data_IF_525394882146
#
_entry.id   IF_525394882146
#
_cell.length_a   1.000
_cell.length_b   1.000
_cell.length_c   1.000
_cell.angle_alpha   90.00
_cell.angle_beta   90.00
_cell.angle_gamma   90.00
#
_symmetry.space_group_name_H-M   'P 1'
#
loop_
_entity.id
_entity.type
_entity.pdbx_description
1 polymer ?
#
# COMPACT_ATOMS: atom_id res chain seq x y z
N UNK A 1 -11.70 -8.82 7.72
CA UNK A 1 -11.30 -8.70 9.18
C UNK A 1 -10.96 -7.08 8.73
N UNK A 2 -11.00 -6.88 10.44
CA UNK A 2 -10.30 -5.18 10.74
C UNK A 2 -9.03 -5.42 11.34
N UNK A 3 -8.25 -4.59 10.48
CA UNK A 3 -6.82 -4.77 11.88
C UNK A 3 -6.84 -2.92 12.26
N UNK A 4 -6.67 -3.10 13.37
CA UNK A 4 -6.21 -1.49 13.92
C UNK A 4 -4.51 -1.16 13.28
N UNK A 5 -4.86 -0.17 12.77
CA UNK A 5 -3.19 0.15 12.37
C UNK A 5 -2.47 1.42 13.06
N UNK A 6 -1.63 1.33 13.43
CA UNK A 6 -0.63 1.96 14.02
C UNK A 6 0.36 2.53 13.47
N UNK A 7 0.24 3.84 12.72
CA UNK A 7 1.39 4.62 11.85
C UNK A 7 2.63 4.69 12.34
N UNK A 8 3.83 4.68 12.09
CA UNK A 8 4.97 4.74 12.43
C UNK A 8 5.39 6.59 12.24
N UNK A 9 5.58 7.37 12.65
CA UNK A 9 6.05 8.56 12.09
C UNK A 9 7.46 8.52 11.33
N UNK A 10 7.63 9.25 10.47
CA UNK A 10 9.18 9.45 10.54
C UNK A 10 10.18 10.20 11.72
N UNK A 11 9.58 10.96 12.48
CA UNK A 11 10.23 11.24 13.66
C UNK A 11 10.40 10.28 14.76
N UNK A 12 9.49 9.41 15.13
CA UNK A 12 9.19 8.22 15.72
C UNK A 12 10.74 6.93 15.40
N UNK A 13 10.07 6.96 13.87
CA UNK A 13 11.29 5.95 13.21
C UNK A 13 13.02 6.43 13.29
N UNK A 14 13.01 8.04 13.40
CA UNK A 14 14.95 8.31 13.67
C UNK A 14 15.05 7.87 15.02
N UNK A 15 14.35 8.33 16.34
CA UNK A 15 14.17 8.41 17.20
C UNK A 15 14.44 6.95 17.96
N UNK A 16 13.94 6.16 17.34
CA UNK A 16 13.72 4.75 17.71
C UNK A 16 14.68 3.88 17.00
N UNK A 17 15.24 4.01 15.63
CA UNK A 17 15.95 3.35 14.58
C UNK A 17 17.25 4.31 14.09
N UNK A 18 17.24 5.39 14.31
CA UNK A 18 18.57 6.09 13.90
C UNK A 18 18.52 6.65 12.05
N UNK A 19 17.19 6.16 11.66
CA UNK A 19 16.84 6.31 9.95
C UNK A 19 15.50 6.55 10.27
N UNK A 20 14.75 7.82 9.19
CA UNK A 20 13.81 8.71 9.65
C UNK A 20 12.90 7.30 8.76
N UNK A 21 12.89 6.44 7.81
CA UNK A 21 12.42 5.89 7.34
C UNK A 21 12.67 4.03 6.99
N UNK A 22 12.50 3.29 6.50
CA UNK A 22 12.83 1.37 6.03
C UNK A 22 12.08 1.23 5.42
N UNK A 23 12.65 0.59 4.08
CA UNK A 23 12.46 -0.03 2.57
C UNK A 23 12.23 -1.48 3.16
N UNK A 24 10.69 -1.65 2.39
CA UNK A 24 10.36 -3.15 2.54
C UNK A 24 11.44 -4.22 1.80
N UNK A 25 12.28 -3.19 1.36
CA UNK A 25 13.50 -4.21 0.33
C UNK A 25 14.92 -4.40 1.26
N UNK A 26 15.08 -3.60 2.66
CA UNK A 26 16.09 -3.11 3.85
C UNK A 26 16.35 -5.05 4.13
N UNK A 27 17.41 -5.26 4.61
CA UNK A 27 17.89 -6.20 5.30
C UNK A 27 17.35 -5.57 6.85
N UNK A 28 16.55 -6.22 7.72
CA UNK A 28 15.84 -6.53 8.26
C UNK A 28 17.46 -6.40 10.12
N UNK A 29 17.53 -5.53 11.02
CA UNK A 29 18.53 -5.97 11.83
C UNK A 29 17.59 -7.28 12.88
N UNK A 30 18.09 -8.08 13.28
CA UNK A 30 17.61 -9.49 13.96
C UNK A 30 16.60 -9.08 15.09
N UNK A 31 17.03 -7.88 15.73
CA UNK A 31 16.15 -7.72 17.07
C UNK A 31 14.93 -6.71 16.51
N UNK A 32 14.53 -6.54 15.38
CA UNK A 32 14.00 -5.33 15.00
C UNK A 32 12.50 -5.27 14.87
N UNK A 33 12.07 -6.35 14.35
CA UNK A 33 10.52 -6.66 14.58
C UNK A 33 10.16 -7.07 16.12
N UNK A 34 10.95 -7.54 17.00
CA UNK A 34 10.82 -8.01 18.36
C UNK A 34 10.46 -6.31 19.00
N UNK A 35 11.74 -5.80 18.77
CA UNK A 35 11.56 -4.14 19.19
C UNK A 35 10.40 -3.36 19.08
N UNK A 36 9.68 -3.36 17.48
CA UNK A 36 8.60 -2.72 17.73
C UNK A 36 7.27 -3.25 17.98
N UNK A 37 7.45 -5.00 18.08
CA UNK A 37 6.36 -5.42 18.67
C UNK A 37 6.19 -5.06 20.02
N UNK A 38 7.41 -5.08 20.96
CA UNK A 38 7.39 -4.77 22.22
C UNK A 38 6.88 -3.28 22.34
N UNK A 39 7.26 -2.29 21.86
CA UNK A 39 7.16 -0.68 21.62
C UNK A 39 6.08 -0.05 21.53
N UNK A 40 5.86 -1.28 20.34
CA UNK A 40 3.85 -0.52 19.91
C UNK A 40 3.01 -1.46 19.80
N UNK A 41 2.95 -2.58 21.01
CA UNK A 41 2.28 -4.08 20.96
C UNK A 41 1.27 -4.31 19.64
N UNK A 42 2.40 -4.32 18.82
CA UNK A 42 1.97 -5.03 17.59
C UNK A 42 1.92 -6.28 17.24
N UNK A 43 1.13 -6.81 16.00
CA UNK A 43 1.40 -8.22 15.84
C UNK A 43 1.93 -8.49 14.84
N UNK A 44 2.10 -7.22 13.67
CA UNK A 44 2.50 -7.63 12.45
C UNK A 44 3.13 -6.36 11.66
N UNK A 45 3.93 -5.93 11.45
CA UNK A 45 4.51 -5.13 10.59
C UNK A 45 4.28 -4.66 9.17
N UNK A 46 3.98 -3.82 8.29
CA UNK A 46 3.46 -3.69 7.26
C UNK A 46 4.47 -2.67 7.02
N UNK A 47 5.20 -2.99 5.81
CA UNK A 47 6.32 -2.03 5.15
C UNK A 47 5.68 -1.91 3.77
N UNK A 48 5.46 -0.42 3.36
CA UNK A 48 5.39 0.15 2.10
C UNK A 48 5.81 1.12 1.30
N UNK A 49 6.42 0.37 0.48
CA UNK A 49 7.03 1.44 -0.65
C UNK A 49 6.50 1.96 -2.05
N UNK A 50 6.87 3.38 -2.72
CA UNK A 50 6.35 3.56 -3.97
C UNK A 50 7.44 2.98 -5.06
N UNK A 51 7.43 2.43 -5.46
CA UNK A 51 8.52 2.11 -6.19
C UNK A 51 8.39 2.92 -7.65
N UNK A 52 7.91 3.58 -8.26
CA UNK A 52 7.49 3.77 -8.94
C UNK A 52 6.16 5.29 -9.19
N UNK A 53 6.45 6.70 -10.02
CA UNK A 53 5.47 7.35 -9.81
C UNK A 53 5.51 8.10 -11.25
N UNK A 54 4.36 8.58 -11.59
CA UNK A 54 3.96 9.48 -12.39
C UNK A 54 2.41 9.90 -12.78
N UNK A 55 2.69 11.67 -12.12
CA UNK A 55 1.48 12.10 -11.82
C UNK A 55 0.79 12.83 -12.74
N UNK A 56 1.00 12.65 -14.05
CA UNK A 56 1.00 12.99 -14.86
C UNK A 56 0.75 11.25 -16.19
N UNK A 57 -0.50 12.03 -17.09
CA UNK A 57 -0.43 10.70 -18.31
C UNK A 57 0.18 10.83 -19.19
N UNK A 58 0.22 9.42 -19.47
CA UNK A 58 -0.43 8.34 -18.31
C UNK A 58 0.41 8.26 -17.10
N UNK A 59 -1.27 8.19 -16.26
CA UNK A 59 -0.96 7.75 -14.72
C UNK A 59 -0.23 6.42 -14.35
N UNK A 60 1.32 6.43 -13.64
CA UNK A 60 1.76 5.50 -13.21
C UNK A 60 2.20 5.40 -11.64
N UNK A 61 1.95 3.81 -11.34
CA UNK A 61 2.10 3.99 -9.67
C UNK A 61 2.33 2.37 -9.26
N UNK A 62 4.01 2.47 -8.58
CA UNK A 62 4.32 0.98 -8.71
C UNK A 62 4.03 0.90 -7.11
N UNK A 63 3.80 -0.06 -6.19
CA UNK A 63 3.82 -0.28 -4.99
C UNK A 63 4.82 -1.75 -4.48
N UNK A 64 5.39 -1.81 -3.72
CA UNK A 64 6.02 -2.83 -3.03
C UNK A 64 5.49 -2.86 -1.58
N UNK A 65 5.38 -4.14 -1.36
CA UNK A 65 5.15 -4.23 0.32
C UNK A 65 4.97 -5.41 0.71
N UNK A 66 5.40 -5.71 2.22
CA UNK A 66 5.54 -6.84 2.72
C UNK A 66 5.04 -6.75 4.28
N UNK A 67 4.15 -7.84 4.68
CA UNK A 67 3.43 -8.17 5.80
C UNK A 67 4.36 -8.96 6.47
N UNK A 68 5.21 -8.76 7.62
CA UNK A 68 5.79 -9.31 8.72
C UNK A 68 5.41 -10.11 10.01
N UNK A 69 5.14 -10.94 10.22
CA UNK A 69 4.46 -11.49 12.07
C UNK A 69 5.79 -11.10 12.92
N UNK A 70 5.59 -10.46 14.06
CA UNK A 70 6.28 -9.92 14.96
C UNK A 70 6.50 -11.33 15.85
N UNK A 71 5.72 -12.74 16.02
CA UNK A 71 5.60 -13.50 16.34
C UNK A 71 6.64 -14.79 16.12
N UNK A 72 6.86 -15.08 15.11
CA UNK A 72 7.91 -16.11 14.30
C UNK A 72 8.52 -15.31 13.16
N UNK A 73 8.87 -14.07 13.27
CA UNK A 73 9.72 -13.27 12.48
C UNK A 73 9.26 -13.91 10.74
N UNK A 74 8.23 -13.77 10.09
CA UNK A 74 8.19 -14.92 9.10
C UNK A 74 7.45 -14.07 8.39
N UNK A 75 8.07 -13.87 7.15
CA UNK A 75 7.08 -12.65 6.05
C UNK A 75 5.95 -13.84 6.02
N UNK A 76 4.25 -13.34 5.81
CA UNK A 76 3.22 -13.52 5.59
C UNK A 76 2.67 -13.05 4.13
N UNK A 77 3.57 -11.88 3.86
CA UNK A 77 2.45 -11.83 2.35
C UNK A 77 3.56 -10.59 2.04
N UNK A 78 3.93 -10.60 0.64
CA UNK A 78 4.37 -10.02 -0.54
C UNK A 78 3.70 -8.91 -1.37
N UNK A 79 4.05 -8.13 -1.99
CA UNK A 79 3.04 -7.66 -2.90
C UNK A 79 4.32 -6.90 -3.54
N UNK A 80 4.24 -6.97 -5.10
CA UNK A 80 5.47 -5.81 -5.89
C UNK A 80 4.77 -5.90 -7.40
N UNK A 81 3.94 -4.64 -7.30
CA UNK A 81 3.30 -4.51 -8.73
C UNK A 81 3.43 -3.05 -9.41
N UNK A 82 3.39 -3.08 -10.54
CA UNK A 82 3.75 -1.49 -11.22
C UNK A 82 2.01 -1.06 -12.18
N UNK A 83 1.16 -0.39 -11.52
CA UNK A 83 -0.18 -0.12 -12.49
C UNK A 83 0.13 1.22 -13.09
N UNK A 84 0.10 0.78 -14.50
CA UNK A 84 -0.15 1.92 -15.38
C UNK A 84 -1.34 2.41 -16.11
N UNK A 85 -1.98 3.27 -16.24
CA UNK A 85 -3.57 3.54 -16.40
C UNK A 85 -3.26 3.21 -18.35
N UNK A 86 -1.95 3.34 -18.79
CA UNK A 86 -2.10 2.95 -20.24
C UNK A 86 -2.01 1.41 -20.87
N UNK A 87 -1.96 0.44 -19.28
CA UNK A 87 -2.39 -0.78 -19.80
C UNK A 87 -4.29 -1.04 -19.80
N UNK A 88 -4.39 -1.15 -21.12
CA UNK A 88 -5.98 -1.17 -20.96
C UNK A 88 -6.67 -2.40 -19.83
N UNK A 89 -6.05 -3.15 -19.22
CA UNK A 89 -6.22 -3.93 -18.35
C UNK A 89 -6.78 -3.14 -16.94
N UNK A 90 -5.40 -2.33 -16.57
CA UNK A 90 -5.53 -1.87 -15.43
C UNK A 90 -6.66 -0.43 -15.17
N UNK A 91 -6.88 -0.22 -16.29
CA UNK A 91 -7.66 0.87 -17.09
C UNK A 91 -9.11 0.48 -16.77
N UNK A 92 -9.58 -0.63 -17.04
CA UNK A 92 -10.84 -1.51 -17.12
C UNK A 92 -10.80 -1.71 -14.98
N UNK A 93 -9.76 -2.28 -14.75
CA UNK A 93 -10.28 -2.27 -13.27
C UNK A 93 -10.19 -0.91 -12.63
N UNK A 94 -9.75 -0.06 -13.10
CA UNK A 94 -9.64 1.30 -12.48
C UNK A 94 -11.39 1.62 -13.05
N UNK A 95 -12.07 1.75 -13.72
CA UNK A 95 -13.45 1.65 -14.24
C UNK A 95 -14.02 0.99 -13.66
N UNK A 96 -13.94 -0.33 -13.23
CA UNK A 96 -14.97 -0.87 -12.07
C UNK A 96 -14.64 -0.87 -11.36
N UNK A 97 -13.71 -0.38 -10.32
CA UNK A 97 -13.77 0.73 -8.96
C UNK A 97 -14.10 1.43 -8.45
N UNK A 98 -14.22 2.02 -9.29
CA UNK A 98 -15.07 3.41 -9.31
C UNK A 98 -16.57 3.44 -9.51
N UNK A 99 -16.43 2.46 -10.56
CA UNK A 99 -18.26 2.19 -10.83
C UNK A 99 -19.22 2.03 -9.31
N UNK A 100 -18.43 0.59 -8.98
CA UNK A 100 -18.81 0.03 -7.99
C UNK A 100 -19.03 0.97 -6.45
N UNK A 101 -17.88 1.90 -6.24
CA UNK A 101 -17.90 2.75 -5.06
C UNK A 101 -19.05 4.03 -5.30
N UNK A 102 -18.81 4.60 -6.60
CA UNK A 102 -19.32 5.84 -6.86
C UNK A 102 -20.81 5.93 -7.29
N UNK A 103 -21.44 4.19 -7.39
CA UNK A 103 -22.83 4.40 -7.93
C UNK A 103 -23.79 4.75 -7.61
N UNK A 104 -23.55 5.52 -6.31
CA UNK A 104 -24.70 6.39 -5.09
C UNK A 104 -24.20 7.62 -5.28
N UNK A 105 -23.71 8.36 -5.37
CA UNK A 105 -23.17 10.07 -5.60
C UNK A 105 -23.11 10.66 -7.19
N UNK A 106 -23.31 9.99 -8.19
CA UNK A 106 -23.03 10.62 -9.10
C UNK A 106 -23.40 10.02 -10.63
N UNK A 107 -23.91 10.70 -11.64
CA UNK A 107 -25.13 9.90 -12.65
C UNK A 107 -24.10 10.13 -13.56
N UNK A 108 -22.40 11.07 -13.68
CA UNK A 108 -22.11 10.97 -14.60
C UNK A 108 -21.08 10.07 -14.93
N UNK A 109 -20.43 9.43 -16.11
CA UNK A 109 -19.20 9.27 -16.28
C UNK A 109 -18.31 9.65 -16.05
N UNK A 110 -17.08 9.43 -14.53
CA UNK A 110 -16.25 9.63 -14.07
C UNK A 110 -15.29 9.36 -14.12
N UNK A 111 -15.10 8.24 -15.63
CA UNK A 111 -14.19 7.70 -16.00
C UNK A 111 -12.79 8.33 -16.38
N UNK A 112 -13.01 8.92 -17.22
CA UNK A 112 -11.93 10.44 -17.53
C UNK A 112 -11.34 10.64 -16.66
N UNK A 113 -11.86 11.30 -15.75
CA UNK A 113 -11.76 11.49 -14.73
C UNK A 113 -10.54 10.86 -13.56
N UNK A 114 -10.91 9.94 -13.20
CA UNK A 114 -10.56 8.67 -12.32
C UNK A 114 -8.98 8.45 -13.05
N UNK A 115 -9.10 8.39 -13.93
CA UNK A 115 -7.68 8.02 -14.83
C UNK A 115 -6.72 8.86 -15.42
N UNK A 116 -6.90 10.69 -14.81
CA UNK A 116 -6.65 11.80 -14.45
C UNK A 116 -5.99 11.99 -13.53
N UNK A 117 -6.80 11.69 -12.22
CA UNK A 117 -6.24 12.59 -10.81
C UNK A 117 -5.23 11.02 -10.44
N UNK A 118 -4.31 11.47 -10.02
CA UNK A 118 -3.62 10.60 -8.97
C UNK A 118 -4.00 10.28 -7.70
N UNK A 119 -4.83 11.06 -7.36
CA UNK A 119 -5.27 10.35 -6.10
C UNK A 119 -6.33 9.20 -6.34
N UNK A 120 -7.49 9.48 -6.96
CA UNK A 120 -7.91 8.71 -7.55
C UNK A 120 -7.52 6.91 -7.72
N UNK A 121 -6.51 7.28 -8.59
CA UNK A 121 -5.47 6.13 -9.37
C UNK A 121 -4.73 5.38 -7.75
N UNK A 122 -4.36 6.42 -7.50
CA UNK A 122 -3.72 5.71 -6.10
C UNK A 122 -4.60 5.04 -4.95
N UNK A 123 -6.14 5.54 -4.81
CA UNK A 123 -7.18 4.81 -4.16
C UNK A 123 -6.85 3.32 -4.84
N UNK A 124 -7.39 3.51 -5.76
CA UNK A 124 -7.67 2.34 -6.77
C UNK A 124 -6.68 1.04 -6.51
N UNK A 125 -5.13 1.62 -6.78
CA UNK A 125 -3.85 0.72 -6.55
C UNK A 125 -3.87 0.24 -5.43
N UNK A 126 -4.10 1.13 -3.90
CA UNK A 126 -4.40 0.29 -2.64
C UNK A 126 -4.99 -0.65 -2.43
N UNK A 127 -6.42 -0.81 -2.32
CA UNK A 127 -7.07 -1.38 -3.19
C UNK A 127 -6.67 -2.92 -3.53
N UNK A 128 -6.54 -2.67 -4.85
CA UNK A 128 -6.02 -3.81 -5.58
C UNK A 128 -4.47 -4.26 -4.98
N UNK A 129 -3.98 -3.73 -4.02
CA UNK A 129 -2.61 -4.27 -3.63
C UNK A 129 -3.18 -4.77 -2.24
N UNK A 130 -4.21 -4.73 -1.51
CA UNK A 130 -4.64 -5.05 -0.05
C UNK A 130 -5.65 -6.01 -0.34
N UNK A 131 -6.47 -6.09 -1.56
CA UNK A 131 -7.12 -7.72 -1.82
C UNK A 131 -6.07 -8.39 -1.94
N UNK A 132 -5.06 -8.66 -1.96
CA UNK A 132 -4.85 -9.81 -1.86
C UNK A 132 -3.95 -10.24 -0.62
N UNK A 133 -4.12 -9.13 0.68
CA UNK A 133 -3.32 -9.83 1.63
C UNK A 133 -4.37 -11.15 2.19
N UNK A 134 -4.12 -11.85 2.57
CA UNK A 134 -4.77 -13.61 3.01
C UNK A 134 -5.44 -13.43 4.19
N UNK A 135 -6.54 -14.11 3.86
CA UNK A 135 -7.82 -13.89 5.23
C UNK A 135 -7.29 -15.02 6.23
N UNK A 136 -7.54 -14.65 7.24
CA UNK A 136 -6.58 -15.59 8.34
C UNK A 136 -8.21 -16.70 8.16
#
# INVERSE_FOLDING_TARGET
>A
MRFEVVTLSREECQKSFGVPDISSAAALPHDFLRALGRKFAVDAVLFVDVTAYRGYRPLLLGVRAKLASVEDHRLVWTFDEVFSASDPAVANSVRRFFYRNELDRMPFDLTPGALQSPVHFAAYAAEATFETLPSR
#
